data_IF_899101862822
#
_entry.id   IF_899101862822
#
_cell.length_a   1.000
_cell.length_b   1.000
_cell.length_c   1.000
_cell.angle_alpha   90.00
_cell.angle_beta   90.00
_cell.angle_gamma   90.00
#
_symmetry.space_group_name_H-M   'P 1'
#
loop_
_entity.id
_entity.type
_entity.pdbx_description
1 polymer ?
#
# COMPACT_ATOMS: atom_id res chain seq x y z
N UNK A 1 -51.30 -2.00 -17.12
CA UNK A 1 -51.39 -3.20 -17.11
C UNK A 1 -50.67 -4.49 -16.81
N UNK A 2 -50.91 -5.71 -16.70
CA UNK A 2 -50.11 -7.20 -16.49
C UNK A 2 -49.72 -7.04 -14.73
N UNK A 3 -50.51 -8.11 -14.24
CA UNK A 3 -49.69 -8.24 -12.98
C UNK A 3 -48.70 -9.32 -12.47
N UNK A 4 -48.06 -9.25 -11.59
CA UNK A 4 -47.63 -10.47 -10.97
C UNK A 4 -48.28 -11.82 -10.55
N UNK A 5 -47.49 -12.97 -10.91
CA UNK A 5 -48.14 -14.25 -10.50
C UNK A 5 -47.48 -14.70 -9.33
N UNK A 6 -48.38 -14.10 -8.04
CA UNK A 6 -48.03 -15.33 -7.10
C UNK A 6 -48.39 -16.73 -7.35
N UNK A 7 -47.66 -17.69 -6.99
CA UNK A 7 -48.16 -19.22 -6.81
C UNK A 7 -48.33 -19.45 -5.60
N UNK A 8 -49.55 -20.14 -5.36
CA UNK A 8 -49.91 -20.39 -3.75
C UNK A 8 -50.14 -21.75 -3.92
N UNK A 9 -49.85 -22.33 -2.82
CA UNK A 9 -49.38 -23.86 -2.53
C UNK A 9 -50.73 -24.00 -2.35
N UNK A 10 -50.80 -25.49 -3.09
CA UNK A 10 -52.20 -26.15 -3.26
C UNK A 10 -51.64 -27.81 -2.26
N UNK A 11 -52.05 -27.67 -1.10
CA UNK A 11 -52.17 -29.43 -0.92
C UNK A 11 -52.86 -29.95 -0.97
N UNK A 12 -52.78 -31.34 -1.46
CA UNK A 12 -53.64 -32.33 -2.02
C UNK A 12 -54.15 -33.11 -0.53
N UNK A 13 -55.28 -32.91 -0.23
CA UNK A 13 -56.32 -33.74 1.09
C UNK A 13 -56.27 -35.14 0.33
N UNK A 14 -55.09 -36.53 0.40
CA UNK A 14 -55.71 -37.50 0.17
C UNK A 14 -56.54 -38.95 1.48
N UNK A 15 -57.83 -38.30 1.27
CA UNK A 15 -58.18 -38.93 2.62
C UNK A 15 -58.21 -41.04 2.24
N UNK A 16 -57.34 -41.04 3.40
CA UNK A 16 -57.27 -42.67 3.41
C UNK A 16 -58.71 -43.23 4.00
N UNK A 17 -58.76 -44.17 2.82
CA UNK A 17 -60.12 -45.27 3.24
C UNK A 17 -59.89 -45.92 4.36
N UNK A 18 -60.71 -46.07 5.26
CA UNK A 18 -60.71 -47.12 6.27
C UNK A 18 -61.30 -48.22 5.65
N UNK A 19 -60.18 -49.74 5.42
CA UNK A 19 -61.25 -50.75 5.06
C UNK A 19 -61.11 -51.50 6.32
N UNK A 20 -62.22 -51.89 7.63
CA UNK A 20 -62.33 -52.76 8.34
C UNK A 20 -61.88 -53.72 7.48
N UNK A 21 -61.09 -54.59 7.62
CA UNK A 21 -61.22 -56.36 7.90
C UNK A 21 -61.27 -56.82 9.11
N UNK A 22 -62.05 -57.49 9.25
CA UNK A 22 -62.56 -58.11 10.43
C UNK A 22 -62.00 -59.87 10.37
N UNK A 23 -60.74 -59.63 10.96
CA UNK A 23 -60.23 -61.70 10.44
C UNK A 23 -60.68 -62.24 12.02
N UNK A 24 -61.06 -63.01 11.56
CA UNK A 24 -61.37 -63.68 12.86
C UNK A 24 -60.30 -64.89 13.02
N UNK A 25 -59.82 -64.40 14.19
CA UNK A 25 -58.89 -65.36 14.70
C UNK A 25 -59.21 -66.76 15.52
N UNK A 26 -59.24 -67.60 14.49
CA UNK A 26 -59.75 -69.40 15.01
C UNK A 26 -58.57 -69.15 16.69
N UNK A 27 -58.75 -69.21 17.46
CA UNK A 27 -57.87 -70.12 18.59
C UNK A 27 -57.03 -71.27 18.13
N UNK A 28 -56.32 -71.22 18.04
CA UNK A 28 -55.18 -72.38 18.36
C UNK A 28 -54.46 -72.41 19.16
N UNK A 29 -54.60 -73.84 19.90
CA UNK A 29 -54.35 -73.64 21.27
C UNK A 29 -53.06 -73.31 21.57
N UNK A 30 -53.12 -72.82 22.92
CA UNK A 30 -51.91 -72.53 23.41
C UNK A 30 -50.92 -73.80 24.21
N UNK A 31 -50.11 -74.10 23.72
CA UNK A 31 -49.06 -75.08 23.59
C UNK A 31 -47.89 -73.99 24.37
N UNK A 32 -47.78 -74.23 25.77
CA UNK A 32 -46.98 -73.09 26.07
C UNK A 32 -46.07 -74.42 26.42
N UNK A 33 -44.93 -74.61 25.48
CA UNK A 33 -43.57 -75.05 25.97
C UNK A 33 -42.85 -74.11 27.02
N UNK A 34 -42.30 -74.39 28.08
CA UNK A 34 -41.97 -73.25 29.12
C UNK A 34 -40.69 -73.17 29.28
N UNK A 35 -40.06 -73.47 27.65
CA UNK A 35 -38.74 -73.85 27.68
C UNK A 35 -37.65 -73.44 26.58
N UNK A 36 -38.57 -72.24 25.92
CA UNK A 36 -37.31 -71.70 25.16
C UNK A 36 -37.91 -69.97 24.57
N UNK A 37 -37.54 -69.14 24.27
CA UNK A 37 -37.19 -67.72 23.48
C UNK A 37 -37.57 -66.03 24.10
N UNK A 38 -37.52 -66.32 25.48
CA UNK A 38 -36.98 -64.73 26.03
C UNK A 38 -35.77 -65.40 25.70
N UNK A 39 -34.96 -64.99 24.41
CA UNK A 39 -33.85 -64.13 24.43
C UNK A 39 -34.03 -63.07 24.44
N UNK A 40 -33.64 -62.36 25.15
CA UNK A 40 -33.84 -60.54 25.28
C UNK A 40 -33.97 -60.06 23.70
N UNK A 41 -34.67 -59.44 23.57
CA UNK A 41 -34.90 -58.88 22.58
C UNK A 41 -33.78 -58.11 21.60
N UNK A 42 -32.99 -57.16 22.78
CA UNK A 42 -31.28 -57.18 22.73
C UNK A 42 -30.54 -57.88 22.09
N UNK A 43 -30.53 -59.39 22.81
CA UNK A 43 -29.82 -60.48 21.94
C UNK A 43 -29.98 -60.88 20.90
N UNK A 44 -31.23 -60.46 20.18
CA UNK A 44 -31.55 -61.05 19.27
C UNK A 44 -31.26 -59.75 18.19
N UNK A 45 -31.07 -58.19 18.69
CA UNK A 45 -30.43 -56.97 17.91
C UNK A 45 -28.94 -57.43 18.13
N UNK A 46 -28.57 -57.32 19.25
CA UNK A 46 -27.11 -57.67 19.05
C UNK A 46 -26.56 -58.54 17.79
N UNK A 47 -27.18 -60.00 17.65
CA UNK A 47 -26.79 -61.04 16.50
C UNK A 47 -27.64 -60.62 15.23
N UNK A 48 -28.28 -59.66 15.10
CA UNK A 48 -28.74 -59.18 13.91
C UNK A 48 -27.79 -57.88 13.67
N UNK A 49 -27.14 -57.62 14.33
CA UNK A 49 -26.11 -56.17 14.02
C UNK A 49 -24.78 -56.27 12.77
N UNK A 50 -25.29 -56.40 11.77
CA UNK A 50 -23.95 -56.35 10.89
C UNK A 50 -23.01 -55.05 10.37
N UNK A 51 -23.20 -53.90 11.11
CA UNK A 51 -22.65 -52.76 10.98
C UNK A 51 -21.85 -52.56 11.55
N UNK A 52 -20.87 -53.77 12.27
CA UNK A 52 -19.67 -53.72 12.83
C UNK A 52 -19.12 -52.52 13.42
N UNK A 53 -20.14 -51.82 14.39
CA UNK A 53 -19.56 -50.63 14.79
C UNK A 53 -19.48 -51.07 16.36
N UNK A 54 -18.76 -49.71 16.92
CA UNK A 54 -18.18 -49.83 18.33
C UNK A 54 -19.92 -49.38 19.13
N UNK A 55 -20.18 -50.24 20.22
CA UNK A 55 -21.47 -50.41 20.53
C UNK A 55 -21.76 -49.16 20.75
N UNK A 56 -21.42 -47.94 21.12
CA UNK A 56 -21.68 -46.55 21.34
C UNK A 56 -21.83 -45.66 20.32
N UNK A 57 -21.31 -46.06 19.04
CA UNK A 57 -21.73 -45.48 17.32
C UNK A 57 -22.62 -46.19 17.51
N UNK A 58 -22.69 -47.54 17.31
CA UNK A 58 -24.59 -48.18 17.32
C UNK A 58 -25.06 -47.53 17.88
N UNK A 59 -25.53 -47.60 19.09
CA UNK A 59 -26.65 -46.83 20.21
C UNK A 59 -26.81 -45.45 19.62
N UNK A 60 -25.93 -44.53 19.26
CA UNK A 60 -26.06 -42.57 18.67
C UNK A 60 -26.32 -42.87 17.65
N UNK A 61 -26.33 -43.65 16.47
CA UNK A 61 -26.26 -43.53 15.07
C UNK A 61 -27.08 -44.08 15.08
N UNK A 62 -27.63 -46.23 14.65
CA UNK A 62 -28.18 -46.23 14.49
C UNK A 62 -30.23 -46.60 15.21
N UNK A 63 -29.60 -46.67 17.04
CA UNK A 63 -30.44 -46.61 17.98
C UNK A 63 -31.17 -45.43 17.80
N UNK A 64 -30.20 -44.15 17.78
CA UNK A 64 -30.87 -42.86 17.98
C UNK A 64 -30.85 -42.26 19.49
N UNK A 65 -30.64 -43.45 20.53
CA UNK A 65 -30.61 -43.31 21.54
C UNK A 65 -28.78 -42.26 22.12
N UNK A 66 -29.18 -41.90 23.30
CA UNK A 66 -28.46 -41.33 23.87
C UNK A 66 -27.39 -42.33 25.07
N UNK A 67 -26.11 -42.41 24.65
CA UNK A 67 -25.57 -43.32 25.34
C UNK A 67 -25.08 -42.91 26.69
N UNK A 68 -24.69 -43.31 27.54
CA UNK A 68 -24.13 -43.23 28.98
C UNK A 68 -23.05 -42.43 28.74
N UNK A 69 -22.74 -41.15 29.67
CA UNK A 69 -21.57 -40.48 29.64
C UNK A 69 -20.50 -41.44 30.17
N UNK A 70 -19.48 -42.15 29.61
CA UNK A 70 -18.17 -42.78 30.11
C UNK A 70 -16.98 -42.17 30.11
N UNK A 71 -16.73 -41.31 28.80
CA UNK A 71 -15.03 -41.06 29.26
C UNK A 71 -15.31 -39.45 29.45
N UNK A 72 -14.52 -39.31 29.96
CA UNK A 72 -14.26 -37.28 30.37
C UNK A 72 -14.43 -36.49 29.24
N UNK A 73 -14.38 -36.77 27.76
CA UNK A 73 -15.09 -35.82 26.73
C UNK A 73 -16.13 -35.81 27.29
N UNK A 74 -17.04 -36.58 27.23
CA UNK A 74 -18.70 -36.85 27.45
C UNK A 74 -18.87 -35.89 28.49
N UNK A 75 -18.19 -35.10 29.50
CA UNK A 75 -18.73 -34.29 30.40
C UNK A 75 -18.10 -33.10 30.18
N UNK A 76 -18.01 -32.60 29.40
CA UNK A 76 -17.04 -31.38 28.52
C UNK A 76 -18.45 -30.82 27.98
N UNK A 77 -18.51 -29.30 28.55
CA UNK A 77 -19.62 -28.73 28.21
C UNK A 77 -20.01 -28.15 26.46
N UNK A 78 -19.45 -28.22 25.76
CA UNK A 78 -19.46 -28.89 24.09
C UNK A 78 -19.64 -29.96 24.25
N UNK A 79 -19.69 -30.98 24.73
CA UNK A 79 -19.92 -32.45 24.15
C UNK A 79 -21.34 -32.82 24.82
N UNK A 80 -22.01 -32.32 25.84
CA UNK A 80 -23.02 -32.06 26.25
C UNK A 80 -23.78 -31.76 25.31
N UNK A 81 -23.52 -30.21 24.72
CA UNK A 81 -24.21 -29.22 24.24
C UNK A 81 -24.44 -29.89 22.63
N UNK A 82 -23.67 -30.56 22.20
CA UNK A 82 -23.74 -31.52 20.84
C UNK A 82 -24.68 -32.50 21.13
N UNK A 83 -24.87 -33.67 22.44
CA UNK A 83 -26.04 -34.21 22.62
C UNK A 83 -27.17 -33.99 22.55
N UNK A 84 -27.27 -32.78 23.66
CA UNK A 84 -28.50 -32.09 23.88
C UNK A 84 -29.32 -31.58 22.33
N UNK A 85 -28.75 -31.00 21.45
CA UNK A 85 -28.87 -30.85 20.16
C UNK A 85 -29.46 -31.72 19.17
N UNK A 86 -28.24 -32.99 19.17
CA UNK A 86 -28.93 -33.95 18.43
C UNK A 86 -30.14 -35.35 19.29
N UNK A 87 -30.09 -35.13 20.24
CA UNK A 87 -30.79 -35.68 21.12
C UNK A 87 -32.24 -35.12 21.90
N UNK A 88 -31.89 -33.79 21.91
CA UNK A 88 -33.00 -33.52 22.56
C UNK A 88 -33.23 -33.90 24.07
N UNK A 89 -34.58 -33.66 24.65
CA UNK A 89 -34.72 -33.81 26.19
C UNK A 89 -34.53 -35.30 26.79
N UNK A 90 -34.41 -36.44 25.70
CA UNK A 90 -34.29 -37.38 25.79
C UNK A 90 -33.06 -38.18 26.62
N UNK A 91 -32.01 -37.47 26.15
CA UNK A 91 -30.67 -37.37 27.02
C UNK A 91 -30.39 -36.68 28.34
N UNK A 92 -31.85 -36.33 29.17
CA UNK A 92 -31.59 -36.28 29.93
C UNK A 92 -30.70 -34.51 30.85
N UNK A 93 -30.12 -34.19 30.04
CA UNK A 93 -29.44 -33.28 29.85
C UNK A 93 -30.21 -31.72 30.48
N UNK A 94 -30.03 -31.01 31.33
CA UNK A 94 -30.58 -29.78 31.60
C UNK A 94 -30.46 -28.50 30.38
N UNK A 95 -31.39 -28.33 29.63
CA UNK A 95 -31.28 -27.29 28.58
C UNK A 95 -30.46 -25.82 28.64
N UNK A 96 -30.60 -25.39 30.07
CA UNK A 96 -29.52 -24.07 30.47
C UNK A 96 -28.51 -24.76 30.32
N UNK A 97 -27.82 -25.41 30.00
CA UNK A 97 -26.74 -25.48 29.27
C UNK A 97 -25.95 -25.12 28.40
N UNK A 98 -27.11 -25.06 27.55
CA UNK A 98 -26.79 -24.06 26.22
C UNK A 98 -26.24 -22.92 26.65
N UNK A 99 -26.82 -22.38 27.34
CA UNK A 99 -26.54 -20.72 27.76
C UNK A 99 -25.07 -20.94 27.83
N UNK A 100 -24.26 -19.79 27.85
CA UNK A 100 -23.11 -19.25 28.45
C UNK A 100 -23.66 -19.27 29.92
N UNK A 101 -22.55 -19.33 30.30
CA UNK A 101 -22.13 -18.79 32.27
C UNK A 101 -22.14 -17.71 31.98
N UNK A 102 -22.70 -16.88 33.71
CA UNK A 102 -22.13 -15.91 33.75
C UNK A 102 -21.11 -15.21 33.28
N UNK A 103 -19.82 -16.05 33.94
CA UNK A 103 -18.28 -15.66 33.26
C UNK A 103 -18.09 -16.60 32.14
N UNK A 104 -18.46 -17.14 31.19
CA UNK A 104 -18.53 -16.41 29.79
C UNK A 104 -18.65 -15.64 29.11
N UNK A 105 -19.69 -15.45 29.26
CA UNK A 105 -20.73 -13.99 28.98
C UNK A 105 -19.99 -13.26 29.61
N UNK A 106 -19.30 -12.85 30.72
CA UNK A 106 -18.35 -11.59 30.85
C UNK A 106 -17.29 -11.45 29.84
N UNK A 107 -16.55 -12.32 29.24
CA UNK A 107 -15.50 -13.02 28.81
C UNK A 107 -16.28 -12.35 27.21
N UNK A 108 -17.18 -13.20 27.07
CA UNK A 108 -17.54 -12.66 25.49
C UNK A 108 -17.91 -11.00 25.52
N UNK A 109 -18.45 -10.38 26.16
CA UNK A 109 -18.69 -9.03 26.27
C UNK A 109 -17.20 -8.22 26.22
N UNK A 110 -16.74 -8.72 26.57
CA UNK A 110 -15.54 -8.03 26.88
C UNK A 110 -14.49 -7.88 25.85
N UNK A 111 -14.51 -9.50 24.84
CA UNK A 111 -13.70 -9.70 24.00
C UNK A 111 -14.76 -8.70 22.62
N UNK A 112 -16.34 -8.63 22.58
CA UNK A 112 -16.75 -7.76 21.63
C UNK A 112 -16.67 -6.58 21.59
N UNK A 113 -16.46 -5.86 22.89
CA UNK A 113 -16.10 -4.57 23.42
C UNK A 113 -14.83 -3.93 22.96
N UNK A 114 -13.85 -5.21 23.44
CA UNK A 114 -12.53 -4.45 22.94
C UNK A 114 -11.96 -4.64 21.16
N UNK A 115 -12.93 -5.59 20.37
CA UNK A 115 -12.19 -5.64 19.34
C UNK A 115 -13.36 -5.81 18.35
N UNK A 116 -14.42 -5.13 18.87
CA UNK A 116 -15.63 -5.12 17.55
C UNK A 116 -15.52 -3.99 17.91
N UNK A 117 -15.14 -2.73 16.92
CA UNK A 117 -15.72 -1.40 17.47
C UNK A 117 -17.24 -1.19 17.42
N UNK A 118 -18.13 -0.13 17.82
CA UNK A 118 -19.58 0.24 17.13
C UNK A 118 -19.61 0.77 15.89
N UNK A 119 -20.11 0.50 14.80
CA UNK A 119 -20.49 0.81 13.65
C UNK A 119 -20.22 2.46 13.51
N UNK A 120 -20.54 3.03 14.53
CA UNK A 120 -20.29 4.71 14.61
C UNK A 120 -18.89 5.04 14.31
N UNK A 121 -17.89 4.86 15.30
CA UNK A 121 -16.45 4.88 15.20
C UNK A 121 -16.07 4.54 13.95
N UNK A 122 -16.65 3.07 12.84
CA UNK A 122 -15.83 2.78 11.96
C UNK A 122 -16.50 3.55 11.22
N UNK A 123 -17.68 4.42 11.03
CA UNK A 123 -17.78 5.48 10.55
C UNK A 123 -17.22 6.48 10.31
N UNK A 124 -17.02 7.02 11.59
CA UNK A 124 -16.17 8.12 12.39
C UNK A 124 -14.64 8.22 11.59
N UNK A 125 -13.99 6.81 12.10
CA UNK A 125 -12.82 7.16 11.16
C UNK A 125 -12.18 6.72 9.85
N UNK A 126 -13.67 6.25 9.01
CA UNK A 126 -13.43 6.45 7.67
C UNK A 126 -13.58 7.61 7.37
N UNK A 127 -14.66 8.26 7.49
CA UNK A 127 -14.67 9.97 7.10
C UNK A 127 -13.53 10.22 7.51
N UNK A 128 -13.00 10.20 8.97
CA UNK A 128 -11.15 10.83 9.17
C UNK A 128 -10.37 10.48 7.96
N UNK A 129 -10.15 8.97 7.88
CA UNK A 129 -9.11 8.58 6.71
C UNK A 129 -9.55 9.38 5.31
N UNK A 130 -10.69 9.44 4.85
CA UNK A 130 -11.06 10.06 3.53
C UNK A 130 -10.65 11.86 3.75
N UNK A 131 -10.88 12.83 4.85
CA UNK A 131 -10.56 13.97 4.95
C UNK A 131 -9.56 13.93 4.65
N UNK A 132 -8.18 13.40 5.70
CA UNK A 132 -6.81 13.13 5.32
C UNK A 132 -5.83 12.93 4.30
N UNK A 133 -6.76 12.10 3.75
CA UNK A 133 -6.45 11.65 1.89
C UNK A 133 -6.75 12.32 1.09
N UNK A 134 -8.09 13.46 1.14
CA UNK A 134 -8.22 14.32 0.53
C UNK A 134 -7.71 15.46 0.83
N UNK A 135 -7.01 16.18 2.17
CA UNK A 135 -6.03 16.68 1.69
C UNK A 135 -4.75 16.64 1.68
N UNK A 136 -4.07 15.52 1.62
CA UNK A 136 -2.70 15.04 1.06
C UNK A 136 -2.91 15.14 -0.66
N UNK A 137 -4.08 14.72 -1.03
CA UNK A 137 -4.19 15.10 -2.20
C UNK A 137 -4.03 16.39 -3.30
N UNK A 138 -4.63 17.61 -1.94
CA UNK A 138 -4.68 18.44 -2.77
C UNK A 138 -3.35 19.15 -1.97
N UNK A 139 -2.52 18.87 -0.85
CA UNK A 139 -1.30 19.48 -0.85
C UNK A 139 -0.31 19.04 -2.39
N UNK A 140 0.01 17.68 -2.93
CA UNK A 140 0.35 17.35 -3.96
C UNK A 140 0.03 17.85 -5.40
N UNK A 141 -1.41 18.44 -5.41
CA UNK A 141 -1.79 19.06 -6.45
C UNK A 141 -1.37 20.52 -6.02
N UNK A 142 -1.42 20.72 -5.05
CA UNK A 142 -0.85 22.52 -5.10
C UNK A 142 0.48 22.81 -4.97
N UNK A 143 1.31 21.68 -4.88
CA UNK A 143 2.75 21.21 -5.41
C UNK A 143 2.84 21.24 -6.46
N UNK A 144 2.49 20.58 -6.77
CA UNK A 144 2.59 19.70 -8.30
C UNK A 144 2.34 21.20 -9.89
N UNK A 145 1.08 21.97 -8.70
CA UNK A 145 0.80 23.11 -9.83
C UNK A 145 2.09 24.52 -9.64
N UNK A 146 2.86 24.58 -8.30
CA UNK A 146 3.74 25.40 -8.11
C UNK A 146 5.39 25.04 -8.79
N UNK A 147 5.60 24.09 -9.06
CA UNK A 147 6.41 23.51 -10.30
C UNK A 147 5.84 23.37 -11.70
N UNK A 148 4.85 23.14 -12.02
CA UNK A 148 4.39 23.60 -13.65
C UNK A 148 4.67 24.83 -13.82
N UNK A 149 4.15 26.11 -12.45
CA UNK A 149 4.68 27.01 -13.01
C UNK A 149 5.67 27.88 -13.09
N UNK A 150 6.78 26.62 -12.33
CA UNK A 150 8.52 27.23 -12.54
C UNK A 150 9.01 26.61 -13.72
N UNK A 151 8.04 25.24 -14.50
CA UNK A 151 8.82 24.80 -15.47
C UNK A 151 9.18 25.69 -16.73
N UNK A 152 8.83 26.57 -17.02
CA UNK A 152 9.17 26.82 -18.55
C UNK A 152 10.10 27.59 -17.90
N UNK A 153 10.51 28.80 -16.98
CA UNK A 153 11.90 29.23 -16.56
C UNK A 153 13.18 28.20 -16.57
N UNK A 154 12.54 27.39 -15.91
CA UNK A 154 13.52 26.01 -15.97
C UNK A 154 13.98 25.31 -17.34
N UNK A 155 12.92 25.60 -18.22
CA UNK A 155 13.37 25.20 -19.60
C UNK A 155 14.58 25.97 -20.21
N UNK A 156 13.96 27.44 -20.45
CA UNK A 156 14.68 28.49 -20.82
C UNK A 156 16.48 28.31 -20.57
N UNK A 157 15.94 28.33 -18.67
CA UNK A 157 17.74 28.11 -18.36
C UNK A 157 18.24 27.08 -18.69
N UNK A 158 18.07 25.73 -18.99
CA UNK A 158 18.40 24.73 -19.50
C UNK A 158 18.92 24.61 -20.99
N UNK A 159 18.30 25.58 -21.80
CA UNK A 159 18.32 25.21 -23.42
C UNK A 159 19.53 26.58 -23.06
N UNK A 160 19.04 27.53 -22.28
CA UNK A 160 20.66 28.61 -22.48
C UNK A 160 21.99 27.94 -22.26
N UNK A 161 21.68 26.87 -20.91
CA UNK A 161 23.23 26.18 -20.79
C UNK A 161 23.65 25.36 -21.96
N UNK A 162 22.72 24.44 -22.43
CA UNK A 162 23.15 23.56 -23.64
C UNK A 162 23.68 24.82 -24.90
N UNK A 163 22.91 26.09 -24.81
CA UNK A 163 23.72 26.72 -25.94
C UNK A 163 25.12 27.38 -25.65
N UNK A 164 25.41 27.88 -24.68
CA UNK A 164 26.52 28.59 -23.81
C UNK A 164 26.89 27.64 -24.00
N UNK A 165 26.90 26.36 -23.89
CA UNK A 165 27.91 25.32 -23.42
C UNK A 165 28.42 24.75 -25.26
N UNK A 166 27.85 25.08 -26.23
CA UNK A 166 27.88 24.41 -27.38
C UNK A 166 28.32 25.62 -27.92
N UNK A 167 28.25 27.28 -27.22
CA UNK A 167 29.07 28.32 -28.03
C UNK A 167 30.48 27.80 -27.99
N UNK A 168 30.52 27.45 -26.26
CA UNK A 168 32.13 27.59 -25.45
C UNK A 168 33.07 26.49 -26.22
N UNK A 169 32.17 25.25 -26.51
CA UNK A 169 32.63 24.14 -27.64
C UNK A 169 33.31 24.63 -28.58
N UNK A 170 32.43 25.38 -29.52
CA UNK A 170 32.83 26.28 -30.58
C UNK A 170 33.86 27.26 -30.71
N UNK A 171 34.00 27.94 -29.87
CA UNK A 171 34.87 28.87 -29.77
C UNK A 171 36.23 28.09 -29.16
N UNK A 172 36.29 27.03 -28.58
CA UNK A 172 37.47 26.33 -28.66
C UNK A 172 37.86 25.26 -29.70
N UNK A 173 36.98 24.89 -30.79
CA UNK A 173 37.40 24.14 -32.14
C UNK A 173 38.01 25.48 -32.49
N UNK A 174 37.10 26.61 -32.61
CA UNK A 174 37.94 27.68 -33.67
C UNK A 174 39.17 27.91 -32.94
N UNK A 175 39.30 28.10 -31.52
CA UNK A 175 40.63 28.33 -31.24
C UNK A 175 41.52 27.46 -31.71
N UNK A 176 41.40 26.18 -31.73
CA UNK A 176 42.51 25.47 -31.63
C UNK A 176 42.75 25.59 -33.49
N UNK A 177 41.72 25.64 -34.04
CA UNK A 177 42.63 25.76 -35.49
C UNK A 177 43.05 26.77 -36.09
N UNK A 178 42.58 27.90 -35.70
CA UNK A 178 43.40 29.11 -35.13
C UNK A 178 44.89 28.67 -34.94
N UNK A 179 44.90 27.80 -33.62
CA UNK A 179 46.39 27.87 -33.27
C UNK A 179 47.20 26.68 -34.16
N UNK A 180 46.45 26.08 -34.51
CA UNK A 180 46.50 24.97 -35.51
C UNK A 180 47.46 25.16 -36.86
N UNK A 181 46.70 26.89 -37.40
CA UNK A 181 46.90 27.27 -38.77
C UNK A 181 47.94 28.01 -38.08
N UNK A 182 48.25 28.70 -37.43
CA UNK A 182 49.24 29.53 -37.01
C UNK A 182 50.54 28.73 -37.34
N UNK A 183 51.21 27.48 -36.53
CA UNK A 183 51.98 26.76 -36.52
C UNK A 183 52.24 26.09 -37.79
N UNK A 184 51.48 25.62 -38.37
CA UNK A 184 51.16 25.20 -39.88
C UNK A 184 51.92 26.42 -40.92
N UNK A 185 51.35 27.71 -40.74
CA UNK A 185 52.44 28.80 -41.75
C UNK A 185 53.45 28.46 -40.99
N UNK A 186 54.00 28.87 -39.91
CA UNK A 186 55.45 28.95 -39.59
C UNK A 186 56.53 27.31 -39.49
N UNK A 187 55.60 26.17 -39.76
CA UNK A 187 56.47 24.84 -40.15
C UNK A 187 56.18 25.19 -41.89
N UNK A 188 55.16 25.39 -42.31
CA UNK A 188 55.42 25.16 -43.86
C UNK A 188 54.78 23.98 -44.89
N UNK A 189 54.41 23.22 -44.19
CA UNK A 189 54.17 22.01 -44.94
C UNK A 189 52.91 21.22 -43.65
N UNK A 190 51.92 20.55 -44.10
CA UNK A 190 50.82 19.98 -43.45
C UNK A 190 51.08 18.35 -42.19
N UNK A 191 51.50 19.40 -41.20
CA UNK A 191 51.99 18.17 -40.18
C UNK A 191 50.99 17.80 -39.56
N UNK A 192 50.38 16.97 -38.76
CA UNK A 192 49.56 16.41 -37.53
C UNK A 192 49.90 16.53 -36.45
N UNK A 193 48.53 17.14 -35.74
CA UNK A 193 48.68 17.24 -34.23
C UNK A 193 49.74 16.78 -33.43
N UNK A 194 50.22 15.22 -33.42
CA UNK A 194 50.48 14.12 -32.92
C UNK A 194 52.39 14.45 -33.15
N UNK A 195 52.84 15.04 -34.07
CA UNK A 195 54.28 15.14 -34.52
C UNK A 195 54.93 15.96 -33.40
N UNK A 196 56.23 15.27 -33.20
CA UNK A 196 57.37 16.01 -31.66
C UNK A 196 57.27 17.29 -32.00
N UNK A 197 57.58 17.52 -34.07
CA UNK A 197 57.93 18.80 -34.59
C UNK A 197 56.97 19.65 -33.79
N UNK A 198 55.85 19.69 -33.79
CA UNK A 198 54.51 20.51 -34.05
C UNK A 198 54.58 20.93 -32.74
N UNK A 199 54.87 19.81 -31.79
CA UNK A 199 55.17 20.31 -30.35
C UNK A 199 55.83 21.52 -29.53
N UNK A 200 56.95 21.55 -29.91
CA UNK A 200 57.96 22.02 -29.62
C UNK A 200 57.92 23.64 -30.23
N UNK A 201 56.89 23.68 -31.87
CA UNK A 201 56.86 24.95 -32.28
C UNK A 201 56.15 25.59 -31.52
N UNK A 202 54.75 24.70 -30.88
CA UNK A 202 53.59 25.26 -30.11
C UNK A 202 53.63 25.87 -28.63
N UNK A 203 54.94 24.93 -28.11
CA UNK A 203 55.70 25.69 -27.10
C UNK A 203 56.11 27.01 -26.52
N UNK A 204 57.34 27.26 -28.40
CA UNK A 204 57.88 28.07 -28.32
C UNK A 204 56.66 29.55 -28.54
N UNK A 205 55.83 29.06 -28.97
CA UNK A 205 54.72 30.08 -29.41
C UNK A 205 53.91 30.29 -27.86
N UNK A 206 53.71 29.89 -27.16
CA UNK A 206 52.62 29.59 -26.25
C UNK A 206 53.68 30.33 -25.31
N UNK A 207 55.13 30.21 -25.28
CA UNK A 207 55.79 31.02 -24.56
C UNK A 207 56.06 32.39 -24.82
N UNK A 208 55.96 33.10 -26.15
CA UNK A 208 55.59 33.76 -26.65
C UNK A 208 54.76 34.64 -26.72
N UNK A 209 53.33 34.25 -26.58
CA UNK A 209 52.42 34.52 -26.29
C UNK A 209 52.43 34.95 -24.29
N UNK A 210 52.79 33.94 -23.80
CA UNK A 210 52.55 34.07 -22.19
C UNK A 210 53.57 35.47 -21.66
N UNK A 211 54.48 35.37 -22.73
CA UNK A 211 55.70 36.59 -22.30
C UNK A 211 54.88 38.26 -22.76
N UNK A 212 54.17 38.14 -24.10
CA UNK A 212 53.23 38.90 -24.05
C UNK A 212 52.20 39.45 -23.52
N UNK A 213 51.52 38.19 -22.98
CA UNK A 213 50.43 38.24 -22.25
C UNK A 213 50.80 39.08 -20.90
N UNK A 214 51.87 38.78 -20.20
CA UNK A 214 52.47 39.90 -18.71
C UNK A 214 53.22 40.74 -18.87
N UNK A 215 53.59 41.00 -20.52
CA UNK A 215 53.74 42.84 -20.30
C UNK A 215 52.32 43.25 -20.75
N UNK A 216 51.68 43.23 -21.71
CA UNK A 216 49.79 43.28 -21.75
C UNK A 216 49.75 43.61 -20.06
N UNK A 217 49.40 42.78 -19.41
CA UNK A 217 48.99 42.34 -17.75
C UNK A 217 49.66 43.83 -17.03
N UNK A 218 51.23 44.08 -17.05
CA UNK A 218 51.82 44.83 -16.72
C UNK A 218 51.56 46.77 -17.38
N UNK A 219 51.64 46.75 -18.54
CA UNK A 219 50.60 47.77 -19.28
C UNK A 219 49.28 48.32 -18.52
N UNK A 220 48.49 47.48 -18.32
CA UNK A 220 47.05 47.32 -17.79
C UNK A 220 46.79 48.13 -16.56
N UNK A 221 47.71 47.06 -15.41
CA UNK A 221 48.18 47.57 -14.37
C UNK A 221 48.58 48.97 -14.13
N UNK A 222 49.57 49.33 -14.99
CA UNK A 222 50.50 50.68 -14.73
C UNK A 222 49.28 52.03 -15.27
N UNK A 223 48.34 51.28 -16.22
CA UNK A 223 47.54 52.66 -16.83
C UNK A 223 46.54 52.21 -15.86
N UNK A 224 45.59 51.63 -15.27
CA UNK A 224 44.85 51.85 -14.25
C UNK A 224 45.54 52.42 -12.70
N UNK A 225 46.91 52.13 -12.93
CA UNK A 225 47.38 53.06 -11.87
C UNK A 225 47.60 54.39 -12.08
N UNK A 226 48.33 54.60 -13.48
CA UNK A 226 47.98 56.33 -13.55
C UNK A 226 46.39 56.76 -13.46
N UNK A 227 45.10 56.19 -14.29
CA UNK A 227 44.20 56.66 -13.88
C UNK A 227 43.87 56.98 -12.27
N UNK A 228 44.07 56.17 -11.57
CA UNK A 228 44.43 56.04 -10.24
C UNK A 228 44.45 57.20 -9.66
N UNK A 229 45.74 57.35 -9.90
CA UNK A 229 46.70 58.73 -9.54
C UNK A 229 45.89 60.33 -10.39
N UNK A 230 45.52 59.83 -11.46
CA UNK A 230 44.68 61.23 -12.35
C UNK A 230 44.06 61.78 -11.38
N UNK A 231 42.33 60.54 -11.14
CA UNK A 231 41.15 60.38 -10.34
C UNK A 231 41.49 60.92 -9.12
N UNK A 232 42.65 60.88 -8.40
CA UNK A 232 42.97 61.07 -7.18
C UNK A 232 43.71 63.01 -7.23
N UNK A 233 44.48 62.95 -8.60
CA UNK A 233 44.66 64.48 -8.47
C UNK A 233 43.41 65.38 -9.14
N UNK A 234 42.74 65.35 -9.35
CA UNK A 234 41.54 65.98 -9.94
C UNK A 234 40.32 65.75 -8.61
N UNK A 235 40.34 65.08 -7.91
CA UNK A 235 40.06 65.51 -6.46
C UNK A 235 40.38 66.27 -5.39
N UNK A 236 42.26 66.39 -5.40
CA UNK A 236 42.86 67.35 -4.59
C UNK A 236 42.61 68.84 -5.46
N UNK A 237 42.15 68.67 -6.75
CA UNK A 237 41.98 70.36 -7.06
C UNK A 237 40.75 71.09 -7.06
N UNK A 238 40.09 70.43 -6.71
CA UNK A 238 37.94 70.72 -6.77
C UNK A 238 38.19 71.45 -4.72
N UNK A 239 39.73 70.97 -3.72
CA UNK A 239 39.38 71.55 -2.54
C UNK A 239 39.95 73.00 -2.13
N UNK A 240 40.28 73.51 -3.19
CA UNK A 240 40.87 74.61 -3.39
C UNK A 240 41.03 76.14 -4.02
N UNK A 241 39.10 76.70 -3.81
CA UNK A 241 39.42 78.45 -3.63
C UNK A 241 37.87 78.05 -3.04
N UNK A 242 37.52 79.26 -2.25
CA UNK A 242 36.40 79.36 -1.35
C UNK A 242 35.60 80.05 -2.11
N UNK A 243 34.61 79.59 -1.25
CA UNK A 243 32.87 80.35 -1.93
C UNK A 243 32.23 81.27 -0.60
N UNK A 244 31.98 82.89 -0.81
CA UNK A 244 31.38 83.69 0.22
C UNK A 244 30.70 83.98 -1.00
N UNK A 245 28.79 84.39 -0.24
CA UNK A 245 28.12 85.39 -0.55
C UNK A 245 27.63 85.55 -1.95
N UNK A 246 26.07 85.48 -1.58
CA UNK A 246 25.17 85.82 -1.36
C UNK A 246 23.38 85.26 -1.38
N UNK A 247 22.78 85.47 -0.60
CA UNK A 247 21.33 85.55 -0.58
C UNK A 247 20.36 86.06 -1.89
N UNK A 248 19.08 85.25 -2.29
CA UNK A 248 17.94 86.05 -2.32
C UNK A 248 16.71 85.06 -2.49
N UNK A 249 15.94 85.05 -1.72
CA UNK A 249 14.17 84.83 -1.50
C UNK A 249 13.60 84.29 -2.89
N UNK A 250 12.66 84.03 -2.27
CA UNK A 250 11.09 83.65 -2.70
C UNK A 250 10.61 82.00 -3.79
N UNK A 251 9.81 81.49 -3.62
CA UNK A 251 8.50 81.33 -3.10
C UNK A 251 7.77 79.75 -2.73
#
# INVERSE_FOLDING_TARGET
MFCIRHTAQTLSKRAARVRNSTFSTATAGTVTDPLKDARDEEEISRKRDVSRLPARAYTRGIKGEYPEPKYEFDYTMKTMRMAYAKFGRSSGINPGIMWPSKDELQEIVYYEKKFQPTIHELLANEREKQRQAAEEMRQREEEVQRNIAKLDAWREAMLEKEEQKRIKAEQERVKKERLIQEVKEYIGYNVDPSDPKFKEVMEMKEEERKKAEKEAKKKLKQERMLAKLMAVSEEQTVEGQPAKDETKSKE
#
